data_IF_441300609390
#
_entry.id   IF_441300609390
#
_cell.length_a   1.000
_cell.length_b   1.000
_cell.length_c   1.000
_cell.angle_alpha   90.00
_cell.angle_beta   90.00
_cell.angle_gamma   90.00
#
_symmetry.space_group_name_H-M   'P 1'
#
loop_
_entity.id
_entity.type
_entity.pdbx_description
1 polymer ?
#
# COMPACT_ATOMS: atom_id res chain seq x y z
N UNK A 1 -36.15 -1.16 -7.25
CA UNK A 1 -35.24 -1.70 -5.63
C UNK A 1 -35.39 -3.34 -5.67
N UNK A 2 -36.04 -3.78 -6.47
CA UNK A 2 -35.86 -5.45 -6.86
C UNK A 2 -34.86 -6.23 -7.49
N UNK A 3 -34.39 -5.77 -8.03
CA UNK A 3 -33.59 -6.39 -9.30
C UNK A 3 -32.21 -7.06 -8.78
N UNK A 4 -32.01 -6.41 -7.63
CA UNK A 4 -30.60 -6.94 -7.34
C UNK A 4 -31.06 -7.75 -6.22
N UNK A 5 -32.47 -7.88 -5.28
CA UNK A 5 -32.73 -8.78 -4.45
C UNK A 5 -32.57 -9.96 -5.14
N UNK A 6 -33.52 -9.90 -6.46
CA UNK A 6 -33.81 -11.13 -7.26
C UNK A 6 -32.46 -11.84 -7.84
N UNK A 7 -31.73 -10.96 -7.43
CA UNK A 7 -30.16 -11.72 -8.38
C UNK A 7 -29.66 -12.25 -7.12
N UNK A 8 -29.33 -11.91 -5.81
CA UNK A 8 -29.33 -12.76 -4.75
C UNK A 8 -29.42 -13.97 -4.25
N UNK A 9 -30.64 -14.10 -4.81
CA UNK A 9 -31.50 -15.41 -3.94
C UNK A 9 -31.37 -16.41 -5.50
N UNK A 10 -30.84 -15.72 -6.64
CA UNK A 10 -30.07 -16.62 -7.80
C UNK A 10 -28.76 -17.13 -7.11
N UNK A 11 -28.20 -17.01 -6.70
CA UNK A 11 -26.67 -17.38 -5.91
C UNK A 11 -26.89 -19.02 -5.88
N UNK A 12 -26.66 -19.72 -6.45
CA UNK A 12 -26.36 -20.94 -5.98
C UNK A 12 -25.66 -21.00 -4.79
N UNK A 13 -25.84 -21.91 -3.53
CA UNK A 13 -25.17 -22.14 -1.76
C UNK A 13 -24.06 -23.21 -2.78
N UNK A 14 -22.99 -22.68 -2.75
CA UNK A 14 -21.88 -23.21 -3.12
C UNK A 14 -21.28 -24.24 -1.29
N UNK A 15 -21.05 -25.49 -1.44
CA UNK A 15 -20.60 -25.89 -0.56
C UNK A 15 -19.02 -25.70 0.01
N UNK A 16 -18.48 -24.34 -0.91
CA UNK A 16 -16.97 -24.19 -0.75
C UNK A 16 -17.42 -23.05 0.21
N UNK A 17 -16.64 -23.37 1.47
CA UNK A 17 -16.72 -21.94 1.96
C UNK A 17 -15.20 -20.99 1.50
N UNK A 18 -15.06 -19.86 2.05
CA UNK A 18 -14.66 -18.94 1.75
C UNK A 18 -12.93 -19.13 1.95
N UNK A 19 -12.76 -20.21 2.59
CA UNK A 19 -11.59 -20.79 3.06
C UNK A 19 -11.00 -21.83 2.08
N UNK A 20 -11.35 -22.44 1.79
CA UNK A 20 -11.45 -23.01 0.06
C UNK A 20 -10.40 -22.33 -0.83
N UNK A 21 -10.92 -21.23 -1.45
CA UNK A 21 -10.39 -20.02 -2.23
C UNK A 21 -9.29 -19.62 -1.85
N UNK A 22 -8.80 -19.41 -0.38
CA UNK A 22 -7.38 -18.91 -0.20
C UNK A 22 -7.42 -18.96 1.59
N UNK A 23 -6.11 -19.90 1.36
CA UNK A 23 -5.50 -19.28 2.96
C UNK A 23 -5.22 -18.17 3.57
N UNK A 24 -6.10 -17.95 4.35
CA UNK A 24 -6.03 -16.37 4.95
C UNK A 24 -5.44 -15.92 6.28
N UNK A 25 -4.34 -17.08 6.54
CA UNK A 25 -3.57 -17.24 8.11
C UNK A 25 -2.62 -16.77 7.28
N UNK A 26 -2.27 -17.42 5.89
CA UNK A 26 -0.85 -16.79 4.77
C UNK A 26 -0.85 -15.37 4.89
N UNK A 27 -2.38 -15.15 4.40
CA UNK A 27 -2.30 -13.63 3.86
C UNK A 27 -2.53 -12.64 5.12
N UNK A 28 -2.76 -13.04 6.53
CA UNK A 28 -2.59 -12.39 7.62
C UNK A 28 -1.30 -11.84 8.22
N UNK A 29 -0.29 -12.92 7.80
CA UNK A 29 0.80 -12.97 8.41
C UNK A 29 1.96 -11.98 6.97
N UNK A 30 1.27 -11.73 5.97
CA UNK A 30 2.21 -10.95 4.84
C UNK A 30 1.38 -9.77 4.91
N UNK A 31 0.23 -9.38 5.78
CA UNK A 31 -0.38 -8.31 5.74
C UNK A 31 0.01 -7.28 6.86
N UNK A 32 0.71 -7.98 7.97
CA UNK A 32 1.10 -7.38 9.44
C UNK A 32 2.64 -6.74 8.74
N UNK A 33 3.30 -6.33 7.93
CA UNK A 33 4.81 -5.61 8.09
C UNK A 33 3.92 -4.60 6.66
N UNK A 34 2.63 -4.82 6.31
CA UNK A 34 2.42 -4.06 4.93
C UNK A 34 1.37 -2.48 6.03
N UNK A 35 1.17 -3.41 7.11
CA UNK A 35 0.21 -2.51 7.75
C UNK A 35 1.03 -1.37 8.35
N UNK A 36 2.57 -1.75 8.76
CA UNK A 36 3.30 -1.35 10.00
C UNK A 36 3.48 0.00 8.75
N UNK A 37 4.12 -0.46 7.80
CA UNK A 37 4.48 0.46 6.73
C UNK A 37 3.44 1.66 5.93
N UNK A 38 2.07 1.22 5.96
CA UNK A 38 1.12 1.86 5.53
C UNK A 38 0.88 2.89 7.13
N UNK A 39 0.85 2.85 7.86
CA UNK A 39 0.62 3.46 8.95
C UNK A 39 1.97 4.66 9.53
N UNK A 40 3.03 4.71 9.16
CA UNK A 40 3.94 5.38 8.44
C UNK A 40 3.82 6.66 7.60
N UNK A 41 2.82 6.12 6.32
CA UNK A 41 2.40 6.99 5.37
C UNK A 41 1.48 7.02 5.62
N UNK A 42 0.42 6.94 6.71
CA UNK A 42 -0.04 7.69 6.96
C UNK A 42 0.18 9.18 7.54
N UNK A 43 1.21 9.10 8.32
CA UNK A 43 2.20 10.77 8.58
C UNK A 43 1.49 11.93 7.64
N UNK A 44 1.79 11.35 6.70
CA UNK A 44 1.66 12.34 5.05
C UNK A 44 0.25 12.73 5.54
N UNK A 45 -0.74 12.27 6.16
CA UNK A 45 -2.21 12.77 6.11
C UNK A 45 -2.29 14.43 6.96
N UNK A 46 -2.80 15.27 6.16
CA UNK A 46 -2.83 16.42 7.42
C UNK A 46 -1.79 17.24 7.38
N UNK A 47 -0.16 17.22 6.87
CA UNK A 47 0.66 17.82 6.75
C UNK A 47 0.74 19.08 5.69
N UNK A 48 0.84 20.32 5.96
CA UNK A 48 1.29 21.53 4.96
C UNK A 48 2.48 21.05 3.94
N UNK A 49 3.61 20.69 4.83
CA UNK A 49 4.57 20.44 3.69
C UNK A 49 4.76 18.87 3.67
N UNK A 50 4.34 18.58 2.39
CA UNK A 50 4.21 17.16 1.98
C UNK A 50 5.79 16.77 1.78
N UNK A 51 7.08 17.69 1.47
CA UNK A 51 8.18 17.36 0.30
C UNK A 51 8.80 17.36 2.22
N UNK A 52 8.98 17.80 2.95
CA UNK A 52 9.44 17.63 4.45
C UNK A 52 9.00 16.64 5.07
N UNK A 53 8.18 16.24 5.09
CA UNK A 53 6.99 15.32 6.04
C UNK A 53 7.45 13.88 4.82
N UNK A 54 8.33 14.14 3.65
CA UNK A 54 7.99 12.71 2.97
C UNK A 54 9.62 12.15 2.84
N UNK A 55 10.60 13.58 2.85
CA UNK A 55 11.98 13.71 3.47
C UNK A 55 12.13 12.92 5.00
N UNK A 56 11.78 13.11 5.99
CA UNK A 56 11.40 12.67 7.43
C UNK A 56 10.76 11.32 7.45
N UNK A 57 10.40 10.96 6.38
CA UNK A 57 9.97 9.27 6.40
C UNK A 57 10.81 8.86 5.69
N UNK A 58 11.25 9.21 4.48
CA UNK A 58 12.46 8.51 4.03
C UNK A 58 13.50 8.32 4.65
N UNK A 59 14.08 9.48 5.12
CA UNK A 59 15.04 9.29 6.56
C UNK A 59 14.93 8.38 7.59
N UNK A 60 13.78 7.92 8.07
CA UNK A 60 13.59 7.17 9.40
C UNK A 60 13.40 5.39 8.88
N UNK A 61 12.77 5.62 7.61
CA UNK A 61 12.41 4.12 7.24
C UNK A 61 12.24 4.18 5.72
N UNK A 62 13.20 4.42 4.63
CA UNK A 62 12.92 3.71 3.28
C UNK A 62 12.21 3.04 2.82
N UNK A 63 12.09 2.06 3.53
CA UNK A 63 11.58 0.61 2.85
C UNK A 63 10.07 0.93 3.17
N UNK A 64 9.27 2.00 3.68
CA UNK A 64 7.71 2.42 3.71
C UNK A 64 7.49 2.47 2.79
N UNK A 65 8.01 3.18 1.66
CA UNK A 65 8.04 3.51 -0.25
C UNK A 65 7.70 2.20 -0.96
N UNK A 66 8.11 1.19 -0.18
CA UNK A 66 7.71 -0.17 -1.00
C UNK A 66 6.42 -0.69 -0.81
N UNK A 67 5.63 0.59 -0.50
CA UNK A 67 4.39 -0.07 -0.19
C UNK A 67 3.39 0.67 -1.23
N UNK A 68 3.68 1.81 -1.89
CA UNK A 68 3.33 2.44 -2.85
C UNK A 68 3.62 1.51 -4.16
N UNK A 69 4.87 0.55 -4.57
CA UNK A 69 4.52 -0.40 -5.56
C UNK A 69 3.34 -0.91 -5.60
N UNK A 70 3.11 -1.93 -4.52
CA UNK A 70 1.79 -2.70 -3.91
C UNK A 70 0.73 -1.73 -4.28
N UNK A 71 0.33 -0.57 -3.77
CA UNK A 71 -1.02 0.09 -4.26
C UNK A 71 -1.33 0.50 -5.00
N UNK A 72 -0.47 0.80 -5.76
CA UNK A 72 -0.29 1.21 -7.66
C UNK A 72 -0.33 0.02 -8.57
N UNK A 73 -0.08 -1.07 -8.25
CA UNK A 73 -0.27 -2.30 -8.67
C UNK A 73 0.61 -2.03 -10.09
N UNK A 74 1.92 -1.37 -9.85
CA UNK A 74 3.17 -1.72 -10.87
C UNK A 74 4.18 -2.94 -10.89
N UNK A 75 3.34 -3.31 -12.05
CA UNK A 75 4.73 -4.84 -12.05
C UNK A 75 5.82 -4.14 -11.96
N UNK A 76 7.00 -4.57 -11.69
CA UNK A 76 8.65 -4.57 -11.73
C UNK A 76 8.97 -5.18 -13.26
N UNK A 77 8.28 -4.78 -14.54
CA UNK A 77 8.96 -4.71 -15.37
C UNK A 77 10.37 -4.49 -15.50
N UNK A 78 11.65 -4.51 -15.64
CA UNK A 78 12.90 -4.25 -15.52
C UNK A 78 13.11 -2.19 -15.67
N UNK A 79 13.64 -2.07 -14.44
CA UNK A 79 14.01 -0.55 -14.81
C UNK A 79 13.21 0.65 -14.75
N UNK A 80 12.92 1.05 -13.66
CA UNK A 80 12.83 2.55 -13.48
C UNK A 80 12.94 2.28 -11.49
N UNK A 81 14.34 2.63 -10.82
CA UNK A 81 14.11 3.28 -9.55
C UNK A 81 13.37 4.75 -9.96
N UNK A 82 12.34 4.49 -8.96
CA UNK A 82 11.77 5.43 -8.48
C UNK A 82 12.61 6.73 -7.71
N UNK A 83 12.95 8.25 -8.90
CA UNK A 83 13.89 8.99 -8.02
C UNK A 83 13.67 9.56 -6.90
N UNK A 84 12.89 8.87 -5.60
CA UNK A 84 12.55 9.44 -4.52
C UNK A 84 13.83 9.74 -3.55
N UNK A 85 15.22 9.26 -3.93
CA UNK A 85 16.40 9.10 -3.49
C UNK A 85 17.01 10.54 -3.84
N UNK A 86 16.51 11.00 -4.59
CA UNK A 86 16.96 12.51 -5.00
C UNK A 86 16.18 13.82 -4.70
N UNK A 87 14.97 13.53 -4.19
CA UNK A 87 14.19 14.62 -3.54
C UNK A 87 14.60 15.31 -2.36
N UNK A 88 15.08 14.52 -1.15
CA UNK A 88 15.91 14.69 -0.11
C UNK A 88 17.32 15.58 -0.19
N UNK A 89 17.90 14.82 -1.28
CA UNK A 89 19.75 15.09 -1.42
C UNK A 89 20.04 16.66 -1.43
N UNK A 90 18.84 17.26 -1.99
CA UNK A 90 19.06 18.95 -2.27
C UNK A 90 19.39 19.88 -1.33
N UNK A 91 19.87 19.34 0.14
CA UNK A 91 19.81 20.22 1.72
C UNK A 91 21.14 20.39 2.20
N UNK A 92 22.21 19.47 1.61
CA UNK A 92 23.23 19.34 2.12
C UNK A 92 24.48 20.15 2.01
N UNK A 93 23.76 21.06 1.00
CA UNK A 93 24.88 22.47 0.25
C UNK A 93 24.23 23.93 0.19
N UNK A 94 24.08 24.38 1.47
CA UNK A 94 24.12 25.51 1.02
C UNK A 94 23.95 26.00 3.03
N UNK A 95 24.90 26.82 3.74
CA UNK A 95 24.80 27.59 4.68
C UNK A 95 25.01 26.16 6.21
#
# INVERSE_FOLDING_TARGET
>A
MSRFEDFLEQLAETNATLDSFTDFAKIRANIKPIMVKLNQLNYLIGKENIQEAVCDIYNENPKSFEILDILIAVRKSMAQKSRTGAICRRRQSIA
#
